data_IF_070070470835
#
_entry.id   IF_070070470835
#
_cell.length_a   1.000
_cell.length_b   1.000
_cell.length_c   1.000
_cell.angle_alpha   90.00
_cell.angle_beta   90.00
_cell.angle_gamma   90.00
#
_symmetry.space_group_name_H-M   'P 1'
#
loop_
_entity.id
_entity.type
_entity.pdbx_description
1 polymer ?
#
# COMPACT_ATOMS: atom_id res chain seq x y z
N UNK A 1 -19.41 46.66 18.57
CA UNK A 1 -19.16 47.52 17.33
C UNK A 1 -17.74 48.12 17.16
N UNK A 2 -17.26 48.93 18.19
CA UNK A 2 -16.46 49.12 18.30
C UNK A 2 -14.92 49.27 17.21
N UNK A 3 -14.52 47.67 17.89
CA UNK A 3 -13.39 46.80 17.41
C UNK A 3 -13.17 47.08 15.77
N UNK A 4 -14.75 46.89 15.12
CA UNK A 4 -14.36 46.76 13.26
C UNK A 4 -14.24 47.87 12.82
N UNK A 5 -14.37 49.35 13.81
CA UNK A 5 -14.35 50.79 13.20
C UNK A 5 -12.80 50.70 13.29
N UNK A 6 -11.98 51.05 14.27
CA UNK A 6 -10.61 50.74 14.73
C UNK A 6 -9.56 49.68 13.51
N UNK A 7 -10.38 48.43 13.30
CA UNK A 7 -9.76 47.60 12.10
C UNK A 7 -9.43 48.97 10.48
N UNK A 8 -10.96 49.55 9.87
CA UNK A 8 -11.05 50.03 9.30
C UNK A 8 -9.99 51.09 9.33
N UNK A 9 -9.64 51.80 10.33
CA UNK A 9 -8.76 53.07 10.09
C UNK A 9 -7.13 52.40 10.07
N UNK A 10 -7.04 51.04 10.47
CA UNK A 10 -5.88 50.55 10.81
C UNK A 10 -5.03 50.65 9.57
N UNK A 11 -3.69 51.25 9.18
CA UNK A 11 -3.40 51.05 7.59
C UNK A 11 -2.85 49.72 6.79
N UNK A 12 -3.48 49.51 5.91
CA UNK A 12 -3.03 47.97 5.16
C UNK A 12 -1.74 47.65 5.06
N UNK A 13 -0.78 48.74 5.60
CA UNK A 13 0.77 48.07 5.81
C UNK A 13 0.98 47.25 6.74
N UNK A 14 0.38 47.70 8.04
CA UNK A 14 0.58 47.15 8.98
C UNK A 14 -0.54 45.41 9.42
N UNK A 15 -1.36 45.48 8.55
CA UNK A 15 -2.21 44.18 8.09
C UNK A 15 -1.52 43.20 7.42
N UNK A 16 -0.45 44.30 6.46
CA UNK A 16 0.48 42.79 5.17
C UNK A 16 1.39 42.49 6.34
N UNK A 17 1.91 43.11 7.30
CA UNK A 17 2.94 42.90 8.16
C UNK A 17 2.69 42.05 9.10
N UNK A 18 1.65 42.35 9.85
CA UNK A 18 0.49 40.50 10.81
C UNK A 18 0.76 39.63 9.96
N UNK A 19 0.05 39.41 8.57
CA UNK A 19 -0.19 38.18 7.53
C UNK A 19 1.11 37.89 7.25
N UNK A 20 2.32 38.63 6.90
CA UNK A 20 3.62 38.38 6.64
C UNK A 20 4.33 37.56 8.04
N UNK A 21 4.10 38.26 9.33
CA UNK A 21 4.84 37.56 10.57
C UNK A 21 3.84 36.31 10.17
N UNK A 22 2.30 36.30 10.54
CA UNK A 22 1.81 35.08 10.56
C UNK A 22 2.14 33.80 9.85
N UNK A 23 2.37 34.13 8.13
CA UNK A 23 2.38 33.16 7.41
C UNK A 23 4.18 32.77 7.73
N UNK A 24 5.02 33.80 7.94
CA UNK A 24 6.87 33.77 7.87
C UNK A 24 7.17 32.52 9.15
N UNK A 25 6.23 32.66 10.89
CA UNK A 25 6.46 32.09 11.61
C UNK A 25 6.25 30.86 11.14
N UNK A 26 5.52 30.00 10.97
CA UNK A 26 4.88 28.42 10.64
C UNK A 26 6.08 28.00 10.07
N UNK A 27 6.33 29.05 9.05
CA UNK A 27 7.42 28.35 8.02
C UNK A 27 8.57 28.21 8.53
N UNK A 28 9.09 29.32 9.49
CA UNK A 28 10.01 29.40 10.24
C UNK A 28 10.92 28.86 11.34
N UNK A 29 9.55 28.27 11.59
CA UNK A 29 9.24 27.22 13.31
C UNK A 29 8.88 26.10 12.94
N UNK A 30 9.59 25.30 12.25
CA UNK A 30 9.77 23.64 12.60
C UNK A 30 8.67 22.85 13.81
N UNK A 31 7.44 22.92 14.03
CA UNK A 31 6.87 22.61 14.76
C UNK A 31 6.98 20.98 14.76
N UNK A 32 8.08 20.33 15.68
CA UNK A 32 8.27 18.72 15.89
C UNK A 32 7.28 18.74 16.94
N UNK A 33 5.83 18.56 16.55
CA UNK A 33 4.67 18.06 17.25
C UNK A 33 5.12 16.27 17.11
N UNK A 34 5.17 15.57 18.38
CA UNK A 34 5.71 14.52 17.82
C UNK A 34 3.90 13.73 17.37
N UNK A 35 4.03 12.73 16.35
CA UNK A 35 2.70 12.43 16.04
C UNK A 35 2.67 10.73 16.38
N UNK A 36 1.54 10.36 17.61
CA UNK A 36 1.92 9.74 17.98
C UNK A 36 1.75 8.46 17.24
N UNK A 37 2.31 7.08 16.84
CA UNK A 37 1.88 5.86 16.06
C UNK A 37 0.35 5.07 16.49
N UNK A 38 -0.97 5.45 15.39
CA UNK A 38 -1.54 5.04 15.56
C UNK A 38 -1.63 3.03 16.12
N UNK A 39 -2.14 2.62 16.71
CA UNK A 39 -2.02 0.81 17.09
C UNK A 39 -1.76 0.39 15.61
N UNK A 40 -2.70 0.71 14.42
CA UNK A 40 -3.05 0.02 13.64
C UNK A 40 -1.52 0.31 12.26
N UNK A 41 -0.55 1.40 12.71
CA UNK A 41 0.54 1.96 12.23
C UNK A 41 1.60 0.66 12.79
N UNK A 42 1.17 0.58 14.01
CA UNK A 42 2.34 -0.15 14.69
C UNK A 42 2.41 -1.91 14.43
N UNK A 43 1.09 -2.03 14.22
CA UNK A 43 0.88 -3.49 13.78
C UNK A 43 1.03 -4.03 12.51
N UNK A 44 1.04 -2.77 11.58
CA UNK A 44 1.45 -2.81 9.98
C UNK A 44 3.02 -2.85 10.20
N UNK A 45 3.66 -2.48 10.85
CA UNK A 45 4.68 -2.24 10.90
C UNK A 45 5.79 -3.26 11.36
N UNK A 46 5.09 -3.45 12.55
CA UNK A 46 5.47 -5.27 13.48
C UNK A 46 4.82 -6.50 12.32
N UNK A 47 3.72 -6.31 11.35
CA UNK A 47 3.67 -7.38 10.67
C UNK A 47 4.70 -7.16 9.79
N UNK A 48 5.39 -6.38 9.03
CA UNK A 48 6.16 -6.47 8.10
C UNK A 48 7.79 -6.87 8.37
N UNK A 49 7.67 -6.75 10.00
CA UNK A 49 9.12 -6.83 10.81
C UNK A 49 9.17 -8.06 11.46
N UNK A 50 8.56 -9.23 11.00
CA UNK A 50 8.10 -10.42 11.92
C UNK A 50 7.79 -11.50 10.49
N UNK A 51 7.97 -10.78 9.39
CA UNK A 51 7.80 -11.94 8.05
C UNK A 51 9.37 -12.26 8.13
N UNK A 52 9.47 -13.47 7.47
CA UNK A 52 10.55 -14.31 7.67
C UNK A 52 11.40 -13.55 6.28
N UNK A 53 13.27 -13.42 5.88
CA UNK A 53 13.62 -12.96 4.72
C UNK A 53 13.24 -13.99 3.81
N UNK A 54 13.13 -13.19 2.57
CA UNK A 54 12.79 -13.62 1.08
C UNK A 54 11.39 -14.07 1.14
N UNK A 55 10.76 -13.90 2.42
CA UNK A 55 8.91 -13.91 1.91
C UNK A 55 8.56 -13.16 0.76
N UNK A 56 7.14 -13.96 0.48
CA UNK A 56 6.94 -13.20 -0.98
C UNK A 56 5.68 -12.37 -0.44
N UNK A 57 5.52 -11.34 -0.75
CA UNK A 57 4.19 -10.69 -0.26
C UNK A 57 3.41 -9.84 -1.89
N UNK A 58 2.46 -10.31 -2.03
CA UNK A 58 1.25 -9.98 -2.81
C UNK A 58 1.10 -8.68 -2.52
N UNK A 59 1.00 -7.69 -3.63
CA UNK A 59 1.26 -6.27 -3.85
C UNK A 59 -0.16 -5.63 -4.84
N UNK A 60 -1.38 -5.94 -4.55
CA UNK A 60 -2.18 -4.91 -5.84
C UNK A 60 -2.36 -3.57 -5.49
N UNK A 61 -2.20 -3.25 -6.27
CA UNK A 61 -1.80 -1.66 -6.53
C UNK A 61 -2.83 -1.13 -7.41
N UNK A 62 -3.72 -0.75 -7.40
CA UNK A 62 -5.30 -0.14 -7.36
C UNK A 62 -5.36 1.11 -7.65
N UNK A 63 -4.58 1.65 -8.16
CA UNK A 63 -4.98 3.19 -8.83
C UNK A 63 -4.50 3.83 -10.02
N UNK A 64 -4.74 4.82 -10.22
CA UNK A 64 -4.75 5.58 -11.76
C UNK A 64 -3.96 6.58 -11.32
N UNK A 65 -3.50 7.72 -12.74
CA UNK A 65 -3.02 8.82 -12.53
C UNK A 65 -3.42 9.97 -11.75
N UNK A 66 -5.00 9.89 -11.82
CA UNK A 66 -5.71 10.87 -11.07
C UNK A 66 -5.42 10.96 -9.55
N UNK A 67 -4.98 9.87 -8.97
CA UNK A 67 -4.92 9.71 -7.26
C UNK A 67 -2.99 9.49 -6.59
N UNK A 68 -2.24 9.66 -7.95
CA UNK A 68 -1.11 9.65 -7.75
C UNK A 68 -0.10 10.12 -6.77
N UNK A 69 -0.46 11.46 -6.27
CA UNK A 69 -0.41 12.32 -5.42
C UNK A 69 -0.14 11.68 -4.08
N UNK A 70 -1.52 10.88 -4.00
CA UNK A 70 -2.07 10.54 -2.72
C UNK A 70 -0.81 8.93 -2.77
N UNK A 71 -1.32 8.55 -3.30
CA UNK A 71 -0.75 6.99 -3.69
C UNK A 71 0.29 6.59 -3.48
N UNK A 72 1.69 7.48 -4.57
CA UNK A 72 2.86 7.28 -4.95
C UNK A 72 3.24 7.08 -3.95
N UNK A 73 3.57 8.41 -2.73
CA UNK A 73 4.39 8.38 -1.72
C UNK A 73 3.74 7.04 -0.71
N UNK A 74 2.77 6.26 -0.81
CA UNK A 74 2.35 5.32 0.15
C UNK A 74 2.82 4.35 -0.18
N UNK A 75 2.77 3.81 -1.28
CA UNK A 75 3.45 3.05 -2.84
C UNK A 75 4.94 2.87 -2.41
N UNK A 76 5.93 4.01 -2.63
CA UNK A 76 7.40 3.79 -1.99
C UNK A 76 7.43 3.75 -0.56
N UNK A 77 6.70 4.25 0.03
CA UNK A 77 7.40 3.45 1.53
C UNK A 77 7.32 2.24 1.73
N UNK A 78 5.76 1.66 1.26
CA UNK A 78 5.34 0.33 1.29
C UNK A 78 7.08 -0.29 1.17
N UNK A 79 7.13 -0.49 -0.33
CA UNK A 79 7.53 -1.01 -1.24
C UNK A 79 9.30 -0.72 -0.17
N UNK A 80 9.85 0.43 0.69
CA UNK A 80 11.01 0.84 0.60
C UNK A 80 11.09 -0.59 2.43
N UNK A 81 10.00 -0.79 3.25
CA UNK A 81 10.19 -1.35 3.91
C UNK A 81 9.96 -2.52 3.38
N UNK A 82 9.42 -3.24 2.75
CA UNK A 82 9.30 -4.29 2.29
C UNK A 82 10.53 -4.86 1.95
N UNK A 83 11.78 -4.61 1.19
CA UNK A 83 12.63 -4.47 0.53
C UNK A 83 14.12 -4.57 1.24
N UNK A 84 13.92 -3.44 2.60
CA UNK A 84 14.98 -3.68 3.53
C UNK A 84 14.76 -4.85 4.37
N UNK A 85 13.89 -5.30 4.02
CA UNK A 85 13.42 -7.05 4.95
C UNK A 85 13.51 -7.70 3.92
N UNK A 86 13.96 -7.52 2.72
CA UNK A 86 14.69 -8.57 1.55
C UNK A 86 13.34 -9.63 1.30
N UNK A 87 11.94 -8.91 1.33
CA UNK A 87 10.50 -9.71 0.76
C UNK A 87 10.80 -9.51 -0.54
N UNK A 88 10.25 -10.46 -1.26
CA UNK A 88 9.72 -10.65 -2.66
C UNK A 88 8.52 -10.04 -2.76
N UNK A 89 8.40 -9.36 -4.19
CA UNK A 89 7.04 -8.77 -4.49
C UNK A 89 6.59 -9.33 -5.70
N UNK A 90 5.25 -9.46 -5.93
CA UNK A 90 4.13 -9.57 -6.83
C UNK A 90 3.46 -8.83 -6.76
N UNK A 91 3.29 -7.77 -8.11
CA UNK A 91 2.17 -7.08 -8.05
C UNK A 91 1.95 -6.50 -9.54
N UNK A 92 0.35 -6.71 -9.32
CA UNK A 92 -0.64 -6.14 -10.50
C UNK A 92 -1.76 -5.45 -9.76
N UNK A 93 -2.63 -4.51 -11.51
CA UNK A 93 -3.19 -3.88 -11.27
C UNK A 93 -4.78 -4.20 -11.74
N UNK A 94 -5.95 -3.48 -11.08
CA UNK A 94 -7.44 -4.38 -11.13
C UNK A 94 -7.55 -2.89 -12.57
N UNK A 95 -7.13 -1.96 -12.32
CA UNK A 95 -7.40 -0.71 -12.86
C UNK A 95 -6.41 -0.30 -14.27
N UNK A 96 -7.17 -0.21 -15.14
CA UNK A 96 -6.94 -0.51 -16.57
C UNK A 96 -5.61 0.68 -17.34
N UNK A 97 -6.21 1.79 -16.20
CA UNK A 97 -4.92 3.27 -16.19
C UNK A 97 -3.96 3.28 -15.35
N UNK A 98 -4.11 2.15 -14.87
CA UNK A 98 -2.99 1.91 -13.53
C UNK A 98 -1.48 1.52 -14.16
N UNK A 99 -1.62 0.83 -15.07
CA UNK A 99 0.13 0.02 -15.40
C UNK A 99 0.98 1.06 -15.32
N UNK A 100 0.77 2.17 -16.35
CA UNK A 100 2.32 2.41 -16.92
C UNK A 100 2.66 3.08 -15.51
N UNK A 101 1.60 3.68 -14.43
CA UNK A 101 2.21 4.90 -13.39
C UNK A 101 3.04 3.41 -12.09
N UNK A 102 2.50 2.72 -12.40
CA UNK A 102 3.09 1.30 -11.37
C UNK A 102 3.98 0.59 -11.68
N UNK A 103 4.38 0.17 -12.91
CA UNK A 103 5.72 -0.21 -13.29
C UNK A 103 6.88 1.25 -13.66
N UNK A 104 6.38 2.49 -13.71
CA UNK A 104 7.24 3.57 -13.41
C UNK A 104 7.62 3.43 -11.87
N UNK A 105 7.09 3.47 -10.87
CA UNK A 105 7.06 3.28 -9.40
C UNK A 105 7.77 2.52 -8.57
N UNK A 106 7.95 0.94 -9.62
CA UNK A 106 8.43 -0.32 -9.18
C UNK A 106 9.78 -0.18 -9.88
N UNK A 107 9.35 0.22 -10.72
CA UNK A 107 11.48 0.38 -11.65
C UNK A 107 12.19 1.40 -11.24
N UNK A 108 11.82 2.40 -10.52
CA UNK A 108 12.15 3.66 -10.27
C UNK A 108 12.60 3.17 -8.88
N UNK A 109 12.01 2.51 -7.98
CA UNK A 109 12.15 2.15 -6.50
C UNK A 109 13.23 0.78 -6.76
N UNK A 110 13.09 0.05 -7.37
CA UNK A 110 14.13 -1.38 -7.91
C UNK A 110 15.14 -0.45 -8.25
N UNK A 111 15.61 0.49 -8.89
CA UNK A 111 16.90 0.91 -9.13
C UNK A 111 17.52 1.65 -8.30
N UNK A 112 16.59 2.03 -7.10
CA UNK A 112 17.43 2.94 -5.85
C UNK A 112 17.54 2.06 -4.69
N UNK A 113 17.12 0.42 -4.80
CA UNK A 113 17.30 -0.16 -3.71
C UNK A 113 17.84 -1.68 -4.48
N UNK A 114 18.40 -1.73 -5.67
CA UNK A 114 18.83 -2.51 -6.31
C UNK A 114 18.52 -3.92 -6.64
N UNK A 115 17.16 -3.54 -6.72
CA UNK A 115 16.34 -5.21 -7.05
C UNK A 115 16.35 -5.38 -8.32
N UNK A 116 16.45 -6.97 -8.25
CA UNK A 116 16.15 -7.67 -9.69
C UNK A 116 15.30 -7.93 -10.48
N UNK A 117 14.48 -7.54 -11.29
CA UNK A 117 13.48 -8.16 -12.00
C UNK A 117 13.76 -9.52 -12.06
N UNK A 118 11.67 -9.85 -11.83
CA UNK A 118 11.85 -11.67 -11.86
C UNK A 118 12.46 -12.67 -10.86
N UNK A 119 13.36 -12.12 -9.62
CA UNK A 119 14.14 -12.60 -8.74
C UNK A 119 13.58 -11.68 -7.82
N UNK A 120 12.88 -10.59 -7.26
CA UNK A 120 13.02 -9.80 -5.89
C UNK A 120 11.53 -8.93 -6.18
N UNK A 121 11.12 -8.84 -7.44
CA UNK A 121 9.94 -8.50 -7.74
C UNK A 121 9.16 -8.64 -9.45
N UNK A 122 8.21 -9.17 -9.66
CA UNK A 122 7.35 -8.96 -10.61
C UNK A 122 6.56 -8.22 -10.67
N UNK A 123 5.81 -7.21 -12.07
CA UNK A 123 4.56 -6.67 -12.23
C UNK A 123 3.80 -7.56 -13.58
N UNK A 124 3.05 -8.06 -13.17
CA UNK A 124 1.81 -8.86 -13.79
C UNK A 124 1.15 -7.82 -14.84
N UNK A 125 1.41 -7.13 -14.71
CA UNK A 125 0.12 -5.75 -15.68
C UNK A 125 -1.48 -5.70 -14.93
N UNK A 126 -2.10 -5.40 -15.95
CA UNK A 126 -3.80 -5.22 -16.06
C UNK A 126 -4.42 -5.99 -15.94
N UNK A 127 -5.51 -6.55 -15.26
CA UNK A 127 -6.73 -7.72 -15.49
C UNK A 127 -7.66 -7.07 -15.66
N UNK A 128 -8.62 -6.84 -16.53
CA UNK A 128 -10.02 -6.47 -16.47
C UNK A 128 -10.71 -8.32 -15.79
N UNK A 129 -11.56 -7.62 -14.94
CA UNK A 129 -12.23 -9.03 -14.01
C UNK A 129 -12.74 -8.62 -12.38
N UNK A 130 -12.19 -7.50 -11.72
CA UNK A 130 -12.49 -6.76 -10.84
C UNK A 130 -12.30 -8.19 -9.45
N UNK A 131 -13.59 -8.23 -8.97
CA UNK A 131 -13.86 -9.44 -8.12
C UNK A 131 -13.49 -10.71 -8.25
N UNK A 132 -14.16 -11.23 -9.56
CA UNK A 132 -14.19 -12.34 -10.12
C UNK A 132 -12.52 -12.79 -10.64
N UNK A 133 -11.33 -12.08 -10.70
CA UNK A 133 -10.20 -11.52 -10.50
C UNK A 133 -9.87 -11.98 -9.54
N UNK A 134 -10.06 -11.56 -8.32
CA UNK A 134 -9.41 -11.42 -6.87
C UNK A 134 -9.99 -13.30 -6.30
N UNK A 135 -10.94 -13.48 -7.11
CA UNK A 135 -11.03 -15.24 -6.47
C UNK A 135 -10.44 -16.06 -6.95
N UNK A 136 -9.90 -15.51 -8.66
CA UNK A 136 -9.51 -16.54 -9.16
C UNK A 136 -8.01 -16.38 -9.15
N UNK A 137 -7.21 -15.57 -8.61
CA UNK A 137 -5.98 -15.18 -8.54
C UNK A 137 -5.70 -15.84 -7.20
N UNK A 138 -6.78 -16.21 -5.85
CA UNK A 138 -6.54 -16.93 -4.98
C UNK A 138 -6.16 -18.63 -4.75
N UNK A 139 -6.59 -18.57 -6.11
CA UNK A 139 -6.61 -20.47 -7.05
C UNK A 139 -5.34 -20.68 -7.71
N UNK A 140 -5.02 -19.80 -8.76
CA UNK A 140 -3.97 -19.47 -9.47
C UNK A 140 -3.12 -18.11 -10.09
N UNK A 141 -2.05 -17.57 -9.60
CA UNK A 141 -1.94 -16.66 -10.09
C UNK A 141 -1.46 -16.54 -11.86
N UNK A 142 -0.63 -17.73 -11.92
CA UNK A 142 -0.28 -18.08 -13.07
C UNK A 142 -1.47 -18.14 -14.38
N UNK A 143 -2.18 -18.78 -13.78
CA UNK A 143 -3.62 -19.11 -14.66
C UNK A 143 -4.69 -17.97 -15.39
N UNK A 144 -4.42 -16.62 -14.21
CA UNK A 144 -4.75 -15.74 -14.61
C UNK A 144 -3.90 -14.64 -15.60
N UNK A 145 -2.76 -14.60 -15.17
CA UNK A 145 -1.76 -13.82 -15.71
C UNK A 145 -0.41 -15.21 -16.31
N UNK A 146 -1.28 -15.26 -17.38
CA UNK A 146 0.12 -15.95 -18.01
C UNK A 146 1.27 -15.66 -18.64
N UNK A 147 1.33 -14.96 -18.75
CA UNK A 147 2.59 -13.61 -18.93
C UNK A 147 2.57 -12.55 -18.18
N UNK A 148 3.41 -11.33 -17.76
CA UNK A 148 3.72 -10.27 -17.16
C UNK A 148 3.76 -8.84 -17.98
N UNK A 149 3.87 -8.09 -17.53
CA UNK A 149 3.32 -6.29 -18.24
C UNK A 149 4.56 -6.47 -19.24
N UNK A 150 5.55 -6.84 -19.24
CA UNK A 150 6.73 -6.99 -20.08
C UNK A 150 6.68 -8.18 -20.99
N UNK A 151 5.71 -8.85 -21.48
CA UNK A 151 5.80 -9.61 -22.15
C UNK A 151 5.95 -11.24 -22.22
N UNK A 152 7.15 -11.21 -20.41
CA UNK A 152 7.61 -12.31 -20.16
C UNK A 152 6.60 -13.75 -19.54
N UNK A 153 6.77 -15.27 -20.41
CA UNK A 153 5.83 -15.93 -19.70
C UNK A 153 5.83 -16.02 -18.48
N UNK A 154 5.05 -16.45 -17.45
CA UNK A 154 5.24 -15.99 -15.82
C UNK A 154 5.87 -17.15 -15.42
N UNK A 155 5.84 -18.32 -16.28
CA UNK A 155 6.41 -19.41 -16.01
C UNK A 155 8.12 -19.41 -16.10
N UNK A 156 8.19 -18.85 -16.71
CA UNK A 156 9.92 -18.30 -17.04
C UNK A 156 10.63 -17.33 -15.57
N UNK A 157 9.93 -16.87 -15.11
CA UNK A 157 10.00 -15.91 -14.11
C UNK A 157 10.49 -16.85 -12.28
N UNK A 158 11.97 -16.41 -12.24
CA UNK A 158 12.54 -17.36 -11.28
C UNK A 158 11.55 -16.99 -9.83
N UNK A 159 10.66 -15.73 -9.36
CA UNK A 159 9.94 -15.53 -8.36
C UNK A 159 8.65 -16.46 -8.63
N UNK A 160 8.08 -16.17 -9.31
CA UNK A 160 6.93 -16.94 -9.47
C UNK A 160 6.75 -18.63 -9.88
N UNK A 161 7.74 -19.43 -10.06
CA UNK A 161 8.13 -20.73 -9.94
C UNK A 161 8.27 -20.66 -8.38
N UNK A 162 8.23 -19.93 -7.36
CA UNK A 162 7.86 -20.07 -5.64
C UNK A 162 6.55 -20.08 -5.59
N UNK A 163 5.40 -18.71 -6.21
CA UNK A 163 4.43 -18.82 -5.96
C UNK A 163 3.51 -18.93 -7.13
N UNK A 164 2.52 -19.97 -6.76
CA UNK A 164 1.02 -19.83 -7.50
C UNK A 164 -0.20 -19.61 -6.83
N UNK A 165 0.13 -19.89 -5.96
CA UNK A 165 -1.12 -19.81 -5.07
C UNK A 165 -1.26 -18.37 -4.18
N UNK A 166 -2.31 -17.86 -3.88
CA UNK A 166 -2.04 -16.98 -2.87
C UNK A 166 -1.72 -17.45 -1.51
N UNK A 167 -1.78 -18.31 -1.02
CA UNK A 167 -1.67 -19.23 0.11
C UNK A 167 -0.07 -19.18 0.37
N UNK A 168 0.59 -19.17 -0.99
CA UNK A 168 2.25 -19.22 -1.04
C UNK A 168 2.40 -18.12 -0.36
N UNK A 169 1.83 -16.97 -0.91
CA UNK A 169 2.40 -15.78 0.06
C UNK A 169 2.55 -15.64 1.06
N UNK A 170 2.91 -14.74 2.08
CA UNK A 170 2.59 -14.51 3.26
C UNK A 170 1.87 -12.92 3.87
N UNK A 171 1.70 -11.97 3.03
CA UNK A 171 0.73 -11.20 3.18
C UNK A 171 0.56 -10.17 2.33
N UNK A 172 -0.88 -9.80 2.10
CA UNK A 172 -1.40 -8.74 1.22
C UNK A 172 -1.29 -7.17 1.56
N UNK A 173 -0.41 -6.83 0.60
CA UNK A 173 -0.40 -4.91 0.89
C UNK A 173 -0.72 -4.35 -0.39
N UNK A 174 -2.32 -3.94 0.14
CA UNK A 174 -2.96 -3.51 -0.94
C UNK A 174 -3.24 -1.52 -1.06
N UNK A 175 -2.69 -0.98 -2.17
CA UNK A 175 -2.71 0.40 -2.28
C UNK A 175 -3.84 0.62 -3.30
N UNK A 176 -5.14 1.08 -2.54
CA UNK A 176 -5.96 1.59 -3.85
C UNK A 176 -6.87 3.03 -3.51
N UNK A 177 -7.06 3.71 -4.57
CA UNK A 177 -8.13 4.65 -4.83
C UNK A 177 -9.39 4.67 -4.59
N UNK A 178 -9.74 3.57 -4.62
CA UNK A 178 -11.10 3.55 -4.52
C UNK A 178 -11.86 1.60 -4.94
N UNK A 179 -12.56 1.79 -6.18
CA UNK A 179 -13.64 0.55 -6.37
C UNK A 179 -12.48 0.40 -7.67
N UNK A 180 -12.48 -1.57 -7.76
CA UNK A 180 -12.21 -2.29 -6.73
C UNK A 180 -11.18 -1.87 -5.92
N UNK A 181 -10.70 -2.30 -4.61
CA UNK A 181 -9.66 -1.87 -3.68
C UNK A 181 -9.88 -2.42 -2.56
N UNK A 182 -9.67 -2.23 -1.78
CA UNK A 182 -9.07 -2.76 -0.04
C UNK A 182 -10.38 -3.51 0.69
N UNK A 183 -11.39 -2.83 0.36
CA UNK A 183 -12.75 -3.11 1.16
C UNK A 183 -12.75 -4.58 0.07
N UNK A 184 -12.73 -4.80 -1.01
CA UNK A 184 -13.05 -6.05 -1.53
C UNK A 184 -12.57 -6.84 -1.54
N UNK A 185 -10.92 -6.28 -1.40
CA UNK A 185 -9.61 -7.46 -1.07
C UNK A 185 -10.05 -7.96 0.26
N UNK A 186 -10.55 -7.27 1.54
CA UNK A 186 -10.45 -8.20 2.27
C UNK A 186 -12.16 -8.77 2.59
N UNK A 187 -13.26 -8.55 1.38
CA UNK A 187 -14.30 -9.23 1.38
C UNK A 187 -14.11 -10.70 0.81
N UNK A 188 -13.56 -10.23 -0.85
CA UNK A 188 -13.27 -11.60 -1.45
C UNK A 188 -11.84 -12.99 -1.28
N UNK A 189 -11.14 -12.12 -0.23
CA UNK A 189 -9.47 -12.87 0.17
C UNK A 189 -9.58 -12.98 1.63
N UNK A 190 -10.15 -13.95 2.51
CA UNK A 190 -10.46 -14.61 3.83
C UNK A 190 -9.12 -15.42 4.23
N UNK A 191 -8.46 -15.59 3.67
CA UNK A 191 -7.13 -16.11 3.92
C UNK A 191 -6.12 -16.08 4.22
N UNK A 192 -5.71 -14.52 3.89
CA UNK A 192 -4.47 -13.95 4.38
C UNK A 192 -4.83 -12.95 5.48
N UNK A 193 -3.81 -11.79 5.83
CA UNK A 193 -3.95 -10.54 6.61
C UNK A 193 -3.87 -9.96 5.18
N UNK A 194 -4.60 -9.24 5.33
CA UNK A 194 -4.76 -7.64 4.11
C UNK A 194 -4.58 -6.33 4.74
N UNK A 195 -3.05 -6.00 5.00
CA UNK A 195 -3.06 -4.65 5.34
C UNK A 195 -3.83 -3.59 4.41
N UNK A 196 -4.52 -2.68 4.40
CA UNK A 196 -4.19 -1.19 4.01
C UNK A 196 -3.19 -0.54 3.96
N UNK A 197 -3.15 -0.12 2.91
CA UNK A 197 -2.19 1.00 2.64
C UNK A 197 -2.51 2.66 2.49
N UNK A 198 -3.86 2.97 2.62
CA UNK A 198 -4.72 3.95 2.45
C UNK A 198 -4.87 4.90 3.59
N UNK A 199 -5.28 5.84 3.55
CA UNK A 199 -5.72 6.84 4.55
C UNK A 199 -6.68 6.85 5.36
N UNK A 200 -7.31 5.23 4.91
CA UNK A 200 -8.69 4.55 6.30
C UNK A 200 -7.87 3.37 6.30
N UNK A 201 -7.18 3.93 7.31
CA UNK A 201 -6.88 2.25 8.25
C UNK A 201 -8.15 2.35 9.26
N UNK A 202 -8.53 1.66 8.24
CA UNK A 202 -10.33 1.18 8.73
C UNK A 202 -10.21 0.10 8.72
N UNK A 203 -10.33 -0.74 10.06
CA UNK A 203 -10.55 -1.95 10.73
C UNK A 203 -11.36 -3.25 10.18
N UNK A 204 -10.80 -3.81 9.52
CA UNK A 204 -10.98 -5.12 9.20
C UNK A 204 -10.13 -6.31 8.93
N UNK A 205 -10.03 -7.16 10.44
CA UNK A 205 -9.70 -8.61 10.62
C UNK A 205 -8.97 -8.95 11.77
N UNK A 206 -9.41 -8.53 12.73
CA UNK A 206 -9.50 -8.70 14.31
C UNK A 206 -10.33 -9.34 15.05
N UNK A 207 -11.54 -9.44 14.69
CA UNK A 207 -12.54 -9.50 15.86
C UNK A 207 -12.35 -11.06 15.83
N UNK A 208 -12.06 -11.89 14.11
CA UNK A 208 -12.72 -13.29 14.42
C UNK A 208 -11.55 -14.78 15.07
N UNK A 209 -10.39 -14.10 14.53
CA UNK A 209 -9.17 -14.70 15.34
C UNK A 209 -8.41 -15.39 16.49
N UNK A 210 -8.77 -14.17 17.79
CA UNK A 210 -8.45 -14.42 19.08
C UNK A 210 -9.34 -15.28 19.24
N UNK A 211 -10.48 -15.78 19.01
CA UNK A 211 -11.25 -17.29 19.21
C UNK A 211 -11.00 -18.12 18.60
N UNK A 212 -10.28 -18.48 17.65
CA UNK A 212 -9.73 -19.75 16.39
C UNK A 212 -8.78 -20.52 17.19
N UNK A 213 -7.44 -19.56 17.59
CA UNK A 213 -6.30 -19.75 18.24
C UNK A 213 -6.72 -20.55 19.39
N UNK A 214 -7.33 -20.13 20.05
CA UNK A 214 -7.91 -21.32 21.45
C UNK A 214 -8.56 -22.43 21.28
N UNK A 215 -9.44 -21.98 20.34
CA UNK A 215 -10.06 -23.21 19.94
C UNK A 215 -9.26 -24.89 19.63
N UNK A 216 -8.43 -24.28 18.86
CA UNK A 216 -7.72 -25.70 18.22
C UNK A 216 -7.03 -26.31 19.12
N UNK A 217 -6.15 -25.62 20.54
CA UNK A 217 -5.36 -25.98 21.28
C UNK A 217 -6.78 -27.17 22.42
N UNK A 218 -7.99 -27.21 22.04
CA UNK A 218 -8.59 -28.21 23.33
C UNK A 218 -9.11 -29.29 22.99
N UNK A 219 -9.02 -29.22 21.40
CA UNK A 219 -9.35 -30.92 20.78
C UNK A 219 -7.85 -31.74 20.65
N UNK A 220 -6.98 -31.47 21.28
CA UNK A 220 -5.39 -32.47 21.29
C UNK A 220 -5.22 -33.09 22.91
N UNK A 221 -6.10 -32.22 23.63
CA UNK A 221 -6.08 -33.32 25.23
C UNK A 221 -6.95 -34.26 25.22
#
# INVERSE_FOLDING_TARGET
MDWMQRLEKLDRRIIFVIMLIAVSIPVLVRLDMPIPSSKEVDDYYETIENLPDGSVVFFPADFDPGSVAELEPMMRSALTHLWRKNCKIVCFTLWDTGPGVVDAILRDMAGQMNKAYGTDYVFLGFKAGREVVMVQIANSISGVFPEDYSGTPTKDLPLMQQVDKLTDTKLIVNISAGYPGTKEWVQQVRILPVLPGGPALGVAGRTGWRGQVRGARRREG
#
